data_IF_234618624096
#
_entry.id   IF_234618624096
#
_cell.length_a   1.000
_cell.length_b   1.000
_cell.length_c   1.000
_cell.angle_alpha   90.00
_cell.angle_beta   90.00
_cell.angle_gamma   90.00
#
_symmetry.space_group_name_H-M   'P 1'
#
loop_
_entity.id
_entity.type
_entity.pdbx_description
1 polymer ?
#
# COMPACT_ATOMS: atom_id res chain seq x y z
N UNK A 1 5.46 5.48 -5.39
CA UNK A 1 6.85 5.35 -5.67
C UNK A 1 7.83 6.34 -6.36
N UNK A 2 8.98 6.29 -6.65
CA UNK A 2 9.48 7.56 -6.55
C UNK A 2 9.63 7.65 -8.51
N UNK A 3 9.84 6.14 -9.23
CA UNK A 3 10.33 6.13 -10.14
C UNK A 3 8.30 5.22 -10.71
N UNK A 4 7.62 5.74 -11.40
CA UNK A 4 6.67 5.07 -12.03
C UNK A 4 6.76 4.33 -12.94
N UNK A 5 7.34 4.77 -13.79
CA UNK A 5 7.88 3.76 -14.86
C UNK A 5 9.44 3.64 -15.10
N UNK A 6 9.99 2.61 -15.34
CA UNK A 6 9.55 1.19 -15.15
C UNK A 6 9.11 1.40 -13.79
N UNK A 7 8.10 0.25 -13.60
CA UNK A 7 7.71 0.69 -11.96
C UNK A 7 8.51 -0.87 -11.57
N UNK A 8 8.80 -0.51 -10.02
CA UNK A 8 10.02 -1.10 -9.29
C UNK A 8 9.16 -2.40 -8.75
N UNK A 9 9.31 -3.50 -9.59
CA UNK A 9 8.25 -4.93 -9.44
C UNK A 9 9.70 -5.25 -8.54
N UNK A 10 10.88 -5.60 -8.63
CA UNK A 10 11.57 -6.52 -7.82
C UNK A 10 12.39 -5.74 -6.18
N UNK A 11 12.00 -4.63 -6.41
CA UNK A 11 11.92 -3.82 -4.86
C UNK A 11 10.89 -4.22 -3.95
N UNK A 12 10.01 -4.30 -4.78
CA UNK A 12 8.73 -4.62 -4.28
C UNK A 12 7.89 -6.06 -3.44
N UNK A 13 8.73 -6.99 -4.71
CA UNK A 13 8.68 -8.37 -4.39
C UNK A 13 9.71 -8.90 -3.63
N UNK A 14 10.70 -8.56 -3.51
CA UNK A 14 11.67 -8.29 -2.50
C UNK A 14 10.98 -8.08 -1.09
N UNK A 15 10.43 -7.32 -0.76
CA UNK A 15 9.96 -7.08 0.41
C UNK A 15 8.85 -7.62 0.83
N UNK A 16 8.35 -8.19 -0.18
CA UNK A 16 6.87 -9.55 0.78
C UNK A 16 7.54 -10.41 0.98
N UNK A 17 9.33 -10.84 0.75
CA UNK A 17 9.99 -11.95 1.88
C UNK A 17 10.01 -11.63 3.06
N UNK A 18 10.04 -10.43 3.37
CA UNK A 18 9.73 -9.91 5.00
C UNK A 18 8.87 -9.43 5.59
N UNK A 19 7.70 -8.91 4.89
CA UNK A 19 6.55 -8.23 5.50
C UNK A 19 5.13 -9.03 5.50
N UNK A 20 4.67 -9.26 6.26
CA UNK A 20 3.13 -10.13 6.42
C UNK A 20 2.19 -9.20 5.67
N UNK A 21 2.17 -7.34 5.37
CA UNK A 21 1.17 -7.33 4.94
C UNK A 21 1.68 -6.22 3.62
N UNK A 22 1.18 -5.25 3.16
CA UNK A 22 1.14 -4.15 2.38
C UNK A 22 0.21 -3.29 2.28
N UNK A 23 0.47 -2.04 2.69
CA UNK A 23 -0.58 -0.69 2.82
C UNK A 23 -0.22 0.32 1.38
N UNK A 24 -1.09 -0.04 0.68
CA UNK A 24 -1.08 1.46 -0.25
C UNK A 24 -1.73 2.89 -0.34
N UNK A 25 -1.37 3.51 0.20
CA UNK A 25 -1.52 5.03 0.43
C UNK A 25 -1.99 5.50 -0.52
N UNK A 26 -2.71 6.32 -1.34
CA UNK A 26 -2.69 6.75 -2.75
C UNK A 26 -3.92 8.04 -2.58
N UNK A 27 -4.01 9.14 -3.13
CA UNK A 27 -4.93 10.07 -3.52
C UNK A 27 -5.48 10.04 -4.44
N UNK A 28 -6.22 9.15 -4.45
CA UNK A 28 -6.59 7.87 -6.07
C UNK A 28 -7.51 7.45 -5.01
N UNK A 29 -8.22 6.45 -6.96
CA UNK A 29 -9.43 5.40 -6.32
C UNK A 29 -8.34 4.25 -6.67
N UNK A 30 -7.18 4.24 -6.81
CA UNK A 30 -6.59 2.92 -6.63
C UNK A 30 -5.94 2.61 -7.96
N UNK A 31 -5.20 3.63 -8.22
CA UNK A 31 -4.64 3.82 -9.40
C UNK A 31 -3.36 2.72 -9.78
N UNK A 32 -2.99 2.28 -8.45
CA UNK A 32 -1.37 1.81 -8.30
C UNK A 32 -1.33 0.43 -7.71
N UNK A 33 -2.59 0.41 -6.82
CA UNK A 33 -2.81 -0.49 -5.83
C UNK A 33 -2.72 -1.83 -6.83
N UNK A 34 -2.80 -2.09 -7.92
CA UNK A 34 -3.21 -3.34 -8.59
C UNK A 34 -1.59 -3.38 -9.59
N UNK A 35 -0.92 -2.65 -9.69
CA UNK A 35 0.67 -3.06 -10.16
C UNK A 35 1.17 -3.44 -8.47
N UNK A 36 1.18 -2.88 -7.50
CA UNK A 36 1.59 -3.50 -6.18
C UNK A 36 1.13 -5.21 -6.08
N UNK A 37 -0.12 -5.76 -6.40
CA UNK A 37 -0.41 -6.71 -6.02
C UNK A 37 0.63 -7.70 -7.01
N UNK A 38 0.34 -6.97 -8.32
CA UNK A 38 0.89 -8.00 -9.36
C UNK A 38 2.40 -8.25 -9.09
N UNK A 39 3.47 -6.85 -8.66
CA UNK A 39 4.48 -6.80 -8.48
C UNK A 39 4.92 -7.68 -6.62
N UNK A 40 4.05 -7.99 -6.28
CA UNK A 40 4.31 -9.16 -5.61
C UNK A 40 3.54 -10.31 -5.56
N UNK A 41 3.01 -10.70 -6.60
CA UNK A 41 2.77 -11.87 -7.03
C UNK A 41 1.55 -12.53 -6.59
N UNK A 42 0.85 -11.56 -5.94
CA UNK A 42 -0.40 -11.78 -4.56
C UNK A 42 -0.29 -12.90 -3.76
N UNK A 43 0.96 -12.81 -3.42
CA UNK A 43 2.23 -13.47 -2.43
C UNK A 43 1.20 -13.00 -0.95
N UNK A 44 1.38 -11.70 -0.69
CA UNK A 44 0.90 -10.94 0.61
C UNK A 44 -0.26 -10.05 0.08
N UNK A 45 -1.31 -9.58 1.26
CA UNK A 45 -2.29 -9.25 1.10
C UNK A 45 -1.58 -7.53 0.95
N UNK A 46 -2.37 -7.06 -0.25
CA UNK A 46 -2.34 -5.58 -0.35
C UNK A 46 -3.44 -4.89 0.18
N UNK A 47 -3.44 -3.77 0.68
CA UNK A 47 -4.61 -3.21 1.34
C UNK A 47 -4.58 -1.99 0.85
N UNK A 48 -5.68 -0.91 0.75
CA UNK A 48 -5.78 0.01 0.17
C UNK A 48 -6.53 1.28 0.81
N UNK A 49 -5.76 2.24 0.66
CA UNK A 49 -6.10 4.03 1.87
C UNK A 49 -6.28 4.88 0.77
N UNK A 50 -7.68 4.27 0.09
CA UNK A 50 -7.53 6.07 -0.95
C UNK A 50 -8.10 7.01 -0.45
N UNK A 51 -7.73 8.57 -0.74
CA UNK A 51 -8.29 9.36 -0.18
C UNK A 51 -8.18 10.35 -1.92
N UNK A 52 -9.69 11.14 -2.22
CA UNK A 52 -10.33 11.59 -3.08
C UNK A 52 -10.54 12.92 -3.28
N UNK A 53 -10.53 14.07 -4.02
CA UNK A 53 -11.09 15.79 -3.97
C UNK A 53 -9.44 16.55 -3.20
N UNK A 54 -8.48 16.20 -3.02
CA UNK A 54 -7.29 17.01 -2.71
C UNK A 54 -7.22 16.52 -1.68
N UNK A 55 -7.46 15.75 -0.84
CA UNK A 55 -7.49 15.33 0.76
C UNK A 55 -6.09 14.66 0.85
N UNK A 56 -5.22 15.55 1.82
CA UNK A 56 -4.05 14.50 1.88
C UNK A 56 -3.97 13.49 3.08
N UNK A 57 -3.88 12.47 2.71
CA UNK A 57 -3.57 11.29 3.63
C UNK A 57 -2.68 12.29 5.62
N UNK A 58 -3.49 12.35 6.19
CA UNK A 58 -2.29 12.53 7.46
C UNK A 58 -1.78 11.41 8.09
N UNK A 59 -0.62 11.61 9.09
CA UNK A 59 0.14 10.62 9.27
C UNK A 59 -0.83 9.68 10.21
N UNK A 60 -1.53 10.22 10.86
CA UNK A 60 -2.19 9.87 12.25
C UNK A 60 -3.34 9.04 11.46
N UNK A 61 -3.93 9.14 9.98
CA UNK A 61 -5.35 8.46 10.01
C UNK A 61 -4.37 7.21 8.84
N UNK A 62 -2.98 7.52 8.05
CA UNK A 62 -2.34 6.34 7.72
C UNK A 62 -1.94 5.15 9.18
N UNK A 63 -1.85 5.63 10.20
CA UNK A 63 -1.42 4.96 11.73
C UNK A 63 -2.72 3.79 11.73
N UNK A 64 -3.66 5.05 12.01
CA UNK A 64 -5.00 4.06 12.54
C UNK A 64 -5.16 3.11 11.64
N UNK A 65 -4.80 3.35 10.09
CA UNK A 65 -5.52 2.36 9.12
C UNK A 65 -4.34 0.91 9.38
N UNK A 66 -3.04 1.21 9.65
CA UNK A 66 -2.34 0.33 9.82
C UNK A 66 -2.34 -0.67 11.25
N UNK A 67 -2.99 0.21 12.02
CA UNK A 67 -3.10 -0.48 13.66
C UNK A 67 -4.98 -1.68 13.12
N UNK A 68 -5.81 -0.93 12.21
CA UNK A 68 -6.92 -1.85 12.22
C UNK A 68 -6.69 -2.83 11.08
N UNK A 69 -5.60 -2.80 10.07
CA UNK A 69 -5.14 -3.95 9.43
C UNK A 69 -4.80 -5.12 10.56
N UNK A 70 -3.69 -4.90 11.58
CA UNK A 70 -3.17 -5.53 12.65
C UNK A 70 -3.85 -6.24 13.40
N UNK A 71 -5.49 -6.33 13.19
CA UNK A 71 -6.44 -6.68 14.25
C UNK A 71 -7.10 -5.58 15.33
N UNK A 72 -7.15 -4.20 15.32
CA UNK A 72 -7.53 -3.24 16.41
C UNK A 72 -6.04 -2.79 17.25
N UNK A 73 -6.47 -2.07 18.46
CA UNK A 73 -6.05 -2.01 19.53
C UNK A 73 -5.99 -2.97 20.35
N UNK A 74 -4.63 -3.44 21.27
CA UNK A 74 -4.80 -4.33 21.58
C UNK A 74 -4.75 -3.64 23.22
#
# INVERSE_FOLDING_TARGET
PITLWPFPVDAIAKAAEHVPKFLTVEMSMGQMVDDVRLAVKCARPVEFYGRTGGMIPTPMEVYNKLVEMNGGEQ
#
